data_IF_756311321290
#
_entry.id   IF_756311321290
#
_cell.length_a   1.000
_cell.length_b   1.000
_cell.length_c   1.000
_cell.angle_alpha   90.00
_cell.angle_beta   90.00
_cell.angle_gamma   90.00
#
_symmetry.space_group_name_H-M   'P 1'
#
loop_
_entity.id
_entity.type
_entity.pdbx_description
1 polymer ?
#
# COMPACT_ATOMS: atom_id res chain seq x y z
N UNK A 1 -14.21 -74.91 -31.54
CA UNK A 1 -14.84 -74.71 -30.25
C UNK A 1 -13.89 -74.05 -29.44
N UNK A 2 -14.41 -73.14 -28.99
CA UNK A 2 -15.56 -71.83 -29.06
C UNK A 2 -15.66 -71.63 -27.65
N UNK A 3 -15.10 -70.20 -27.51
CA UNK A 3 -15.27 -70.23 -25.78
C UNK A 3 -16.52 -69.96 -25.20
N UNK A 4 -16.50 -70.05 -23.30
CA UNK A 4 -17.68 -69.18 -23.46
C UNK A 4 -17.75 -67.82 -23.04
N UNK A 5 -19.03 -67.36 -23.47
CA UNK A 5 -19.13 -65.96 -23.47
C UNK A 5 -19.15 -65.50 -22.03
N UNK A 6 -19.20 -64.20 -22.18
CA UNK A 6 -19.62 -63.23 -20.36
C UNK A 6 -20.33 -63.36 -20.02
N UNK A 7 -20.50 -63.31 -18.95
CA UNK A 7 -22.33 -63.10 -18.53
C UNK A 7 -22.11 -61.33 -18.11
N UNK A 8 -23.10 -60.43 -18.86
CA UNK A 8 -23.33 -59.33 -18.75
C UNK A 8 -24.47 -59.19 -17.08
N UNK A 9 -23.93 -58.65 -16.53
CA UNK A 9 -24.02 -58.43 -15.34
C UNK A 9 -25.01 -56.96 -15.56
N UNK A 10 -26.66 -56.95 -15.71
CA UNK A 10 -27.39 -55.65 -15.95
C UNK A 10 -27.22 -54.47 -14.41
N UNK A 11 -27.43 -53.46 -14.42
CA UNK A 11 -27.34 -53.35 -13.35
C UNK A 11 -28.40 -52.59 -12.97
N UNK A 12 -29.29 -53.37 -12.31
CA UNK A 12 -30.85 -52.65 -11.98
C UNK A 12 -30.75 -51.71 -10.89
N UNK A 13 -32.00 -50.47 -11.09
CA UNK A 13 -31.44 -49.30 -10.53
C UNK A 13 -31.95 -49.84 -9.20
N UNK A 14 -31.18 -49.56 -8.03
CA UNK A 14 -31.10 -48.67 -6.85
C UNK A 14 -32.83 -48.30 -6.52
N UNK A 15 -33.18 -49.18 -5.57
CA UNK A 15 -34.81 -48.83 -5.11
C UNK A 15 -34.43 -47.29 -3.79
N UNK A 16 -33.25 -46.86 -3.57
CA UNK A 16 -33.50 -45.78 -2.64
C UNK A 16 -32.81 -44.60 -3.11
N UNK A 17 -34.26 -44.26 -3.75
CA UNK A 17 -34.25 -42.40 -4.30
C UNK A 17 -34.53 -41.89 -2.28
N UNK A 18 -33.38 -41.79 -1.38
CA UNK A 18 -33.48 -40.55 -0.60
C UNK A 18 -32.77 -39.37 -1.75
N UNK A 19 -33.26 -38.27 -1.86
CA UNK A 19 -32.76 -37.02 -2.52
C UNK A 19 -32.27 -36.65 -1.42
N UNK A 20 -30.80 -36.95 -1.31
CA UNK A 20 -29.74 -36.06 -0.39
C UNK A 20 -30.37 -34.68 -0.67
N UNK A 21 -30.31 -34.03 0.22
CA UNK A 21 -30.40 -32.50 0.02
C UNK A 21 -29.50 -32.04 0.42
N UNK A 22 -28.39 -32.00 -0.86
CA UNK A 22 -27.21 -31.49 -0.41
C UNK A 22 -27.40 -29.78 0.14
N UNK A 23 -27.09 -28.86 0.94
CA UNK A 23 -27.41 -27.92 1.11
C UNK A 23 -25.69 -27.82 -0.12
N UNK A 24 -26.35 -26.66 -1.21
CA UNK A 24 -25.44 -26.15 -1.65
C UNK A 24 -24.97 -25.07 -0.80
N UNK A 25 -23.69 -25.08 -0.18
CA UNK A 25 -23.53 -23.23 0.59
C UNK A 25 -23.03 -22.82 -0.92
N UNK A 26 -23.70 -21.79 -1.23
CA UNK A 26 -23.43 -20.50 -1.97
C UNK A 26 -22.36 -20.06 -0.95
N UNK A 27 -21.56 -19.36 -2.36
CA UNK A 27 -20.02 -18.58 -2.08
C UNK A 27 -20.05 -17.55 -1.56
N UNK A 28 -19.99 -16.91 0.35
CA UNK A 28 -20.47 -15.67 0.07
C UNK A 28 -19.33 -14.65 0.04
N UNK A 29 -19.29 -13.20 0.29
CA UNK A 29 -18.60 -12.53 0.39
C UNK A 29 -17.84 -12.68 1.52
N UNK A 30 -18.46 -13.42 2.67
CA UNK A 30 -17.91 -12.98 4.22
C UNK A 30 -17.37 -14.74 4.09
N UNK A 31 -17.07 -15.63 3.27
CA UNK A 31 -16.22 -16.81 3.12
C UNK A 31 -14.57 -16.39 2.51
N UNK A 32 -14.79 -14.90 1.88
CA UNK A 32 -12.93 -14.94 1.11
C UNK A 32 -11.98 -14.83 2.42
N UNK A 33 -12.10 -14.09 3.83
CA UNK A 33 -11.20 -14.31 4.90
C UNK A 33 -10.52 -15.55 4.64
N UNK A 34 -11.69 -16.67 5.48
CA UNK A 34 -11.47 -18.12 5.03
C UNK A 34 -10.55 -18.63 4.57
N UNK A 35 -11.15 -18.43 3.00
CA UNK A 35 -10.47 -18.38 1.30
C UNK A 35 -8.63 -18.33 1.62
N UNK A 36 -8.94 -16.97 1.61
CA UNK A 36 -7.55 -16.66 2.17
C UNK A 36 -6.30 -16.57 2.95
N UNK A 37 -6.90 -16.92 4.23
CA UNK A 37 -6.34 -18.18 4.96
C UNK A 37 -5.87 -19.49 4.62
N UNK A 38 -6.97 -20.35 3.61
CA UNK A 38 -6.57 -21.06 3.52
C UNK A 38 -5.17 -21.21 1.81
N UNK A 39 -4.87 -20.05 1.46
CA UNK A 39 -3.95 -19.45 0.13
C UNK A 39 -2.88 -19.31 1.41
N UNK A 40 -2.79 -18.92 2.82
CA UNK A 40 -1.52 -18.40 3.37
C UNK A 40 -1.32 -16.95 3.08
N UNK A 41 -2.92 -16.30 2.64
CA UNK A 41 -2.96 -14.55 3.15
C UNK A 41 -3.19 -14.36 3.98
N UNK A 42 -2.40 -14.11 5.00
CA UNK A 42 -2.72 -13.78 6.50
C UNK A 42 -3.02 -12.25 6.69
N UNK A 43 -2.59 -11.98 6.16
CA UNK A 43 -2.76 -9.90 6.67
C UNK A 43 -4.05 -9.43 5.43
N UNK A 44 -4.05 -10.06 4.76
CA UNK A 44 -5.01 -9.95 3.21
C UNK A 44 -5.84 -10.65 4.21
N UNK A 45 -6.45 -11.33 4.56
CA UNK A 45 -7.09 -12.25 5.48
C UNK A 45 -8.04 -11.47 6.79
N UNK A 46 -6.81 -10.50 7.84
CA UNK A 46 -6.44 -10.33 9.13
C UNK A 46 -6.81 -8.80 8.26
N UNK A 47 -6.94 -8.25 7.36
CA UNK A 47 -7.33 -6.92 7.29
C UNK A 47 -9.12 -6.59 6.62
N UNK A 48 -9.49 -7.74 5.88
CA UNK A 48 -10.68 -8.02 5.49
C UNK A 48 -11.95 -8.13 6.75
N UNK A 49 -11.01 -9.09 7.23
CA UNK A 49 -11.92 -9.51 8.40
C UNK A 49 -12.43 -8.13 9.39
N UNK A 50 -10.84 -7.66 9.38
CA UNK A 50 -11.27 -6.19 10.34
C UNK A 50 -12.03 -5.25 9.55
N UNK A 51 -12.38 -4.81 8.63
CA UNK A 51 -12.93 -4.19 7.57
C UNK A 51 -14.65 -4.83 7.65
N UNK A 52 -15.21 -6.09 7.65
CA UNK A 52 -16.26 -6.88 7.88
C UNK A 52 -16.72 -6.64 9.16
N UNK A 53 -15.99 -6.69 10.54
CA UNK A 53 -16.16 -6.86 11.23
C UNK A 53 -16.46 -5.19 12.11
N UNK A 54 -16.11 -4.26 11.05
CA UNK A 54 -15.67 -2.96 12.12
C UNK A 54 -17.39 -2.08 11.45
N UNK A 55 -17.37 -1.34 12.71
CA UNK A 55 -18.46 -0.17 12.56
C UNK A 55 -18.72 0.52 11.12
N UNK A 56 -20.05 0.89 10.57
CA UNK A 56 -19.78 1.33 9.63
C UNK A 56 -19.48 2.95 9.42
N UNK A 57 -18.11 2.88 8.32
CA UNK A 57 -17.59 4.04 8.12
C UNK A 57 -16.82 4.05 6.88
N UNK A 58 -17.35 4.94 5.79
CA UNK A 58 -17.39 5.40 4.82
C UNK A 58 -16.03 6.29 4.53
N UNK A 59 -15.41 6.31 3.41
CA UNK A 59 -14.20 7.13 3.19
C UNK A 59 -14.46 8.44 2.67
N UNK A 60 -14.51 9.19 2.82
CA UNK A 60 -14.18 10.46 2.04
C UNK A 60 -13.18 10.40 0.71
N UNK A 61 -13.50 11.19 -0.64
CA UNK A 61 -12.57 11.53 -1.25
C UNK A 61 -11.22 12.29 -1.06
N UNK A 62 -11.22 13.12 0.07
CA UNK A 62 -10.82 13.73 1.00
C UNK A 62 -9.55 12.98 1.89
N UNK A 63 -10.17 12.09 2.29
CA UNK A 63 -9.46 10.66 3.67
C UNK A 63 -8.69 10.20 2.61
N UNK A 64 -9.44 9.68 1.45
CA UNK A 64 -8.78 8.82 0.33
C UNK A 64 -7.38 9.22 -0.02
N UNK A 65 -7.76 10.41 -0.44
CA UNK A 65 -6.12 11.27 -1.18
C UNK A 65 -4.80 11.75 -0.15
N UNK A 66 -5.39 11.52 1.27
CA UNK A 66 -4.21 11.93 2.26
C UNK A 66 -4.56 13.31 2.64
N UNK A 67 -5.75 14.32 2.53
CA UNK A 67 -5.77 15.23 2.81
C UNK A 67 -6.19 15.46 3.66
N UNK A 68 -7.03 14.49 4.88
CA UNK A 68 -7.25 14.83 6.45
C UNK A 68 -5.90 14.27 7.04
N UNK A 69 -6.02 15.95 7.82
CA UNK A 69 -4.91 15.94 8.95
C UNK A 69 -5.06 14.29 9.84
N UNK A 70 -3.77 13.98 10.14
CA UNK A 70 -3.65 12.68 10.48
C UNK A 70 -4.39 12.77 12.34
N UNK A 71 -4.58 13.81 13.12
CA UNK A 71 -5.25 13.85 14.70
C UNK A 71 -6.89 13.97 14.51
N UNK A 72 -6.97 13.99 13.36
CA UNK A 72 -8.89 13.81 12.75
C UNK A 72 -9.18 12.57 12.98
N UNK A 73 -8.33 11.09 12.53
CA UNK A 73 -8.36 9.82 12.39
C UNK A 73 -8.39 9.15 13.86
N UNK A 74 -9.88 8.47 14.18
CA UNK A 74 -10.09 7.79 15.72
C UNK A 74 -9.39 6.50 15.68
N UNK A 75 -9.02 5.99 16.58
CA UNK A 75 -8.25 4.12 16.14
C UNK A 75 -8.99 3.16 16.04
N UNK A 76 -10.32 3.26 15.85
CA UNK A 76 -11.43 2.76 15.05
C UNK A 76 -11.18 2.22 14.19
N UNK A 77 -10.74 3.46 13.04
CA UNK A 77 -10.27 3.51 11.53
C UNK A 77 -8.97 3.12 11.26
N UNK A 78 -8.34 2.73 12.58
CA UNK A 78 -6.77 2.63 11.85
C UNK A 78 -6.41 1.00 12.20
N UNK A 79 -5.46 0.94 10.98
CA UNK A 79 -4.75 -0.66 11.15
C UNK A 79 -3.36 -0.04 10.96
N UNK A 80 -2.29 -0.35 12.15
CA UNK A 80 -1.77 0.40 12.32
C UNK A 80 -0.66 -0.99 12.87
N UNK A 81 -0.73 -2.17 13.37
CA UNK A 81 0.08 -3.20 13.30
C UNK A 81 0.45 -4.25 12.25
N UNK A 82 0.23 -3.64 10.92
CA UNK A 82 1.15 -4.76 9.79
C UNK A 82 2.34 -4.14 10.29
N UNK A 83 3.48 -5.38 9.89
CA UNK A 83 4.99 -5.32 9.96
C UNK A 83 5.09 -5.00 8.57
N UNK A 84 6.04 -3.69 8.34
CA UNK A 84 6.77 -3.58 7.22
C UNK A 84 7.76 -4.85 6.47
N UNK A 85 8.29 -5.40 7.55
CA UNK A 85 9.37 -6.45 6.73
C UNK A 85 8.25 -7.54 6.20
N UNK A 86 6.65 -7.88 6.65
CA UNK A 86 6.42 -8.32 5.72
C UNK A 86 6.24 -8.52 4.07
N UNK A 87 6.16 -7.21 4.22
CA UNK A 87 6.12 -6.88 2.58
C UNK A 87 6.91 -8.19 1.51
N UNK A 88 8.31 -7.62 2.37
CA UNK A 88 9.37 -8.72 1.36
C UNK A 88 8.96 -10.12 1.85
N UNK A 89 8.65 -10.64 2.78
CA UNK A 89 8.67 -12.22 3.25
C UNK A 89 7.00 -12.86 2.62
N UNK A 90 6.36 -11.87 2.53
CA UNK A 90 5.02 -12.72 2.18
C UNK A 90 4.94 -12.40 0.72
N UNK A 91 5.41 -11.85 -0.40
CA UNK A 91 5.53 -11.56 -1.49
C UNK A 91 7.08 -10.99 -2.23
N UNK A 92 7.66 -12.33 -2.97
CA UNK A 92 8.98 -12.27 -3.19
C UNK A 92 9.17 -10.88 -4.62
N UNK A 93 7.69 -10.91 -5.64
CA UNK A 93 7.98 -9.82 -6.02
C UNK A 93 7.68 -8.45 -5.41
N UNK A 94 7.00 -8.09 -4.60
CA UNK A 94 6.88 -6.56 -4.08
C UNK A 94 8.61 -6.49 -2.83
N UNK A 95 8.90 -7.83 -2.44
CA UNK A 95 10.36 -7.91 -2.09
C UNK A 95 11.22 -7.05 -2.42
N UNK A 96 11.65 -7.59 -4.22
CA UNK A 96 12.42 -7.30 -4.80
C UNK A 96 12.44 -5.69 -5.18
N UNK A 97 11.09 -5.07 -5.09
CA UNK A 97 10.73 -3.46 -5.02
C UNK A 97 10.88 -2.71 -4.00
N UNK A 98 10.66 -3.29 -2.98
CA UNK A 98 11.55 -2.87 -1.31
C UNK A 98 12.92 -2.62 -1.34
N UNK A 99 13.30 -3.55 -1.77
CA UNK A 99 14.79 -3.98 -1.46
C UNK A 99 16.08 -3.14 -2.56
N UNK A 100 15.32 -3.09 -3.70
CA UNK A 100 16.01 -1.65 -4.75
C UNK A 100 15.39 -0.69 -4.07
N UNK A 101 14.18 -0.07 -3.24
CA UNK A 101 14.47 1.21 -2.75
C UNK A 101 14.96 1.13 -1.46
N UNK A 102 15.38 0.46 -0.97
CA UNK A 102 15.90 0.59 0.64
C UNK A 102 17.62 0.40 -0.04
N UNK A 103 18.20 0.02 -1.04
CA UNK A 103 19.16 -0.32 -1.55
C UNK A 103 19.46 1.14 -2.19
N UNK A 104 18.47 1.97 -2.86
CA UNK A 104 18.68 3.60 -3.36
C UNK A 104 19.27 4.30 -2.48
N UNK A 105 18.06 4.09 -1.04
CA UNK A 105 18.66 4.85 0.18
C UNK A 105 19.56 4.66 0.80
N UNK A 106 20.12 3.03 1.19
CA UNK A 106 21.27 2.85 1.68
C UNK A 106 22.39 3.76 0.93
N UNK A 107 22.29 4.01 -0.80
CA UNK A 107 23.65 4.29 -1.13
C UNK A 107 23.34 5.68 -1.74
N UNK A 108 22.39 6.59 -1.49
CA UNK A 108 22.14 8.01 -1.85
C UNK A 108 23.37 8.90 -1.53
N UNK A 109 23.50 9.52 -2.33
CA UNK A 109 24.79 10.46 -2.01
C UNK A 109 23.74 12.18 -2.02
N UNK A 110 24.29 12.83 -1.95
CA UNK A 110 23.48 14.16 -2.46
C UNK A 110 23.27 14.78 -3.25
N UNK A 111 23.46 14.23 -4.27
CA UNK A 111 22.51 14.08 -5.59
C UNK A 111 21.83 12.77 -5.99
N UNK A 112 20.41 12.65 -5.29
CA UNK A 112 19.67 11.24 -6.06
C UNK A 112 18.40 11.98 -6.09
N UNK A 113 17.52 11.41 -6.76
CA UNK A 113 15.88 11.28 -6.71
C UNK A 113 14.73 11.57 -5.71
N UNK A 114 14.99 10.90 -4.79
CA UNK A 114 14.47 11.05 -3.36
C UNK A 114 14.52 12.24 -2.80
N UNK A 115 15.62 12.77 -2.20
CA UNK A 115 15.35 13.64 -1.36
C UNK A 115 16.54 14.37 -1.38
N UNK A 116 17.40 14.53 -2.97
CA UNK A 116 18.91 14.92 -2.68
C UNK A 116 18.90 16.41 -4.00
N UNK A 117 19.37 16.66 -4.20
CA UNK A 117 20.05 17.66 -5.31
C UNK A 117 20.01 17.44 -6.82
N UNK A 118 19.35 17.90 -7.67
CA UNK A 118 19.61 17.62 -9.42
C UNK A 118 20.89 17.86 -9.73
N UNK A 119 21.02 16.90 -10.88
CA UNK A 119 22.57 17.42 -11.42
C UNK A 119 22.16 18.28 -12.17
N UNK A 120 23.01 19.24 -12.74
CA UNK A 120 22.88 20.27 -13.45
C UNK A 120 21.27 20.99 -13.55
N UNK A 121 20.83 21.61 -14.46
CA UNK A 121 19.44 22.75 -14.92
C UNK A 121 19.58 23.57 -13.68
N UNK A 122 18.40 25.16 -13.62
CA UNK A 122 18.10 25.99 -13.20
C UNK A 122 17.63 25.59 -12.14
N UNK A 123 16.63 24.31 -11.38
CA UNK A 123 16.12 23.83 -10.59
C UNK A 123 17.25 22.85 -10.04
N UNK A 124 17.94 22.91 -8.35
CA UNK A 124 18.73 21.92 -8.01
C UNK A 124 17.94 20.95 -6.81
N UNK A 125 16.75 21.77 -6.75
CA UNK A 125 16.40 21.06 -5.17
C UNK A 125 15.06 19.97 -5.87
N UNK A 126 14.87 18.33 -5.45
CA UNK A 126 14.29 17.42 -5.87
C UNK A 126 13.01 17.92 -5.32
N UNK A 127 11.98 17.34 -5.31
CA UNK A 127 10.44 17.34 -4.84
C UNK A 127 10.45 17.11 -2.78
N UNK A 128 11.58 15.98 -3.25
CA UNK A 128 11.53 15.31 -1.80
C UNK A 128 12.47 16.90 -1.09
N UNK A 129 13.46 16.68 -1.46
CA UNK A 129 14.48 17.80 -0.48
C UNK A 129 13.67 19.04 -0.26
N UNK A 130 12.50 19.54 -1.15
CA UNK A 130 12.08 20.70 -1.36
C UNK A 130 10.88 20.52 0.58
N UNK A 131 10.00 19.27 -0.04
CA UNK A 131 8.97 19.18 1.19
C UNK A 131 10.10 18.90 2.54
N UNK A 132 11.25 18.50 2.62
CA UNK A 132 11.70 18.65 4.12
C UNK A 132 12.52 19.54 4.17
N UNK A 133 12.99 20.35 3.36
CA UNK A 133 13.38 22.30 3.56
C UNK A 133 11.96 23.00 4.62
N UNK A 134 10.70 22.27 3.66
CA UNK A 134 9.54 22.87 4.39
C UNK A 134 9.03 22.37 5.74
N UNK A 135 9.40 20.97 6.04
CA UNK A 135 9.46 20.33 7.38
C UNK A 135 9.76 20.71 8.21
N UNK A 136 11.33 21.14 7.82
CA UNK A 136 12.29 22.09 8.98
C UNK A 136 11.93 23.28 9.32
N UNK A 137 11.18 24.13 7.71
CA UNK A 137 10.74 25.56 8.67
C UNK A 137 9.80 25.41 9.06
N UNK A 138 8.68 24.24 9.59
CA UNK A 138 7.41 23.61 10.18
C UNK A 138 8.17 23.72 11.59
N UNK A 139 9.68 23.13 11.55
CA UNK A 139 9.78 22.67 13.14
C UNK A 139 10.91 23.28 13.73
N UNK A 140 10.94 25.23 12.83
CA UNK A 140 11.74 25.95 12.88
C UNK A 140 13.57 25.47 13.07
N UNK A 141 14.15 24.37 12.26
CA UNK A 141 15.06 24.22 11.70
C UNK A 141 16.01 25.07 10.65
N UNK A 142 15.06 25.38 9.76
CA UNK A 142 15.04 26.60 8.74
C UNK A 142 14.59 27.86 8.82
N UNK A 143 15.85 29.05 9.35
CA UNK A 143 15.59 30.33 9.21
C UNK A 143 15.33 30.71 8.09
N UNK A 144 14.20 30.77 7.30
CA UNK A 144 14.01 31.40 5.86
C UNK A 144 14.58 32.49 5.92
N UNK A 145 14.31 33.79 7.08
CA UNK A 145 14.97 35.29 6.87
C UNK A 145 16.31 35.29 6.65
N UNK A 146 17.49 34.66 7.40
CA UNK A 146 19.07 33.93 7.20
C UNK A 146 19.18 33.19 5.90
N UNK A 147 18.36 32.69 5.49
CA UNK A 147 18.48 31.75 4.36
C UNK A 147 19.54 30.94 5.07
N UNK A 148 19.09 29.99 6.02
CA UNK A 148 19.93 29.31 6.92
C UNK A 148 19.22 28.11 7.26
N UNK A 149 20.32 27.01 8.32
CA UNK A 149 19.75 26.19 9.31
C UNK A 149 20.16 26.52 10.38
N UNK A 150 19.22 26.12 11.29
CA UNK A 150 19.55 26.34 12.55
C UNK A 150 20.62 25.27 13.10
N UNK A 151 21.75 25.31 13.62
CA UNK A 151 22.23 24.44 14.04
C UNK A 151 22.24 23.26 14.88
N UNK A 152 21.91 21.86 14.96
CA UNK A 152 21.25 21.10 15.71
C UNK A 152 21.49 19.45 15.59
N UNK A 153 21.19 18.61 16.09
CA UNK A 153 20.64 17.42 15.84
C UNK A 153 19.52 17.32 16.38
N UNK A 154 19.33 16.28 15.67
CA UNK A 154 17.44 16.13 15.37
C UNK A 154 17.65 14.62 15.13
N UNK A 155 16.30 13.97 16.55
CA UNK A 155 16.09 12.54 16.44
C UNK A 155 14.39 12.50 16.50
N UNK A 156 13.99 11.72 15.80
CA UNK A 156 12.47 11.64 15.12
C UNK A 156 11.83 9.94 15.08
N UNK A 157 13.34 9.34 15.25
CA UNK A 157 13.41 7.92 15.50
C UNK A 157 12.72 6.81 16.34
N UNK A 158 11.90 7.66 17.29
CA UNK A 158 10.99 7.13 17.85
C UNK A 158 9.48 7.07 17.59
N UNK A 159 9.01 7.93 16.30
CA UNK A 159 8.17 8.57 15.44
C UNK A 159 7.60 7.47 15.12
N UNK A 160 6.23 7.24 15.26
CA UNK A 160 5.22 6.16 14.40
C UNK A 160 5.61 6.63 12.47
N UNK A 161 4.68 5.47 12.41
CA UNK A 161 4.09 6.21 10.84
C UNK A 161 3.74 7.35 10.16
N UNK A 162 2.23 7.20 11.88
CA UNK A 162 1.19 8.39 11.79
C UNK A 162 2.16 9.67 12.15
N UNK A 163 3.04 9.59 13.29
CA UNK A 163 3.24 10.89 13.58
C UNK A 163 4.57 11.51 12.14
N UNK A 164 5.17 10.55 11.73
CA UNK A 164 5.74 10.98 10.56
C UNK A 164 5.69 11.82 9.45
N UNK A 165 4.46 11.26 9.07
CA UNK A 165 3.85 11.54 7.92
C UNK A 165 3.27 13.38 8.09
N UNK A 166 3.40 13.79 8.71
CA UNK A 166 3.78 15.43 9.47
C UNK A 166 4.67 15.24 9.70
N UNK A 167 5.70 15.27 10.33
CA UNK A 167 6.96 16.05 10.81
C UNK A 167 7.59 15.88 10.11
N UNK A 168 8.12 14.49 9.65
CA UNK A 168 9.88 14.77 8.29
C UNK A 168 9.35 13.99 7.40
N UNK A 169 8.35 13.37 6.87
CA UNK A 169 7.61 12.88 5.59
C UNK A 169 8.63 13.76 4.38
N UNK A 170 9.11 13.52 3.39
CA UNK A 170 9.84 13.94 2.45
C UNK A 170 9.10 13.21 1.41
N UNK A 171 9.28 11.95 0.79
CA UNK A 171 8.74 11.58 -0.36
C UNK A 171 8.07 10.01 -0.36
N UNK A 172 7.64 9.74 -1.61
CA UNK A 172 7.20 8.52 -1.47
C UNK A 172 7.29 7.75 -2.87
N UNK A 173 7.51 6.58 -2.97
CA UNK A 173 7.33 5.86 -3.76
C UNK A 173 6.23 4.72 -3.90
N UNK A 174 5.07 4.75 -5.23
CA UNK A 174 4.25 4.19 -5.61
C UNK A 174 4.67 2.57 -6.11
N UNK A 175 4.10 1.31 -5.45
CA UNK A 175 4.16 -0.10 -5.92
C UNK A 175 2.87 -0.58 -6.67
N UNK A 176 3.21 -1.02 -7.71
CA UNK A 176 2.30 -1.53 -8.29
C UNK A 176 1.18 -1.52 -8.73
N UNK A 177 1.50 0.22 -9.14
CA UNK A 177 -0.24 1.06 -9.60
C UNK A 177 -0.34 0.79 -11.02
N UNK A 178 0.19 0.51 -11.69
CA UNK A 178 0.38 0.59 -13.45
C UNK A 178 -0.49 -0.14 -14.17
N UNK A 179 -1.54 0.28 -14.90
CA UNK A 179 -2.40 -1.24 -15.26
C UNK A 179 -1.37 -2.70 -15.88
N UNK A 180 -0.27 -2.14 -16.08
CA UNK A 180 0.49 -3.29 -16.42
C UNK A 180 0.99 -4.14 -15.31
N UNK A 181 1.54 -3.43 -14.33
CA UNK A 181 1.91 -3.97 -12.90
C UNK A 181 1.00 -4.91 -12.22
N UNK A 182 -0.15 -4.42 -12.27
CA UNK A 182 -1.60 -4.58 -11.52
C UNK A 182 -1.65 -5.94 -12.62
N UNK A 183 -1.82 -6.27 -13.80
CA UNK A 183 -2.13 -7.44 -14.28
C UNK A 183 -0.99 -8.15 -13.88
N UNK A 184 0.44 -7.95 -13.84
CA UNK A 184 1.34 -8.91 -13.52
C UNK A 184 1.72 -9.40 -12.08
N UNK A 185 1.17 -8.75 -11.35
CA UNK A 185 1.55 -8.51 -10.04
C UNK A 185 0.18 -10.27 -9.69
N UNK A 186 1.44 -10.92 -8.91
CA UNK A 186 0.80 -12.27 -8.26
C UNK A 186 0.09 -12.07 -7.38
N UNK A 187 -0.86 -13.06 -7.90
CA UNK A 187 -2.22 -12.94 -6.62
C UNK A 187 -1.61 -13.71 -5.14
N UNK A 188 -0.71 -12.67 -4.29
CA UNK A 188 -0.65 -12.74 -3.26
C UNK A 188 -0.89 -11.95 -1.85
N UNK A 189 -0.49 -12.68 -0.49
CA UNK A 189 -1.04 -12.14 0.72
C UNK A 189 -0.85 -10.47 0.97
N UNK A 190 0.50 -10.26 -0.38
CA UNK A 190 0.60 -8.62 -0.30
C UNK A 190 -0.47 -7.83 -1.14
N UNK A 191 -0.84 -8.61 -2.45
CA UNK A 191 -1.62 -8.03 -3.09
C UNK A 191 -3.18 -7.70 -2.92
N UNK A 192 -3.53 -9.00 -2.22
CA UNK A 192 -4.43 -9.28 -1.30
C UNK A 192 -4.99 -8.05 -0.16
N UNK A 193 -3.70 -7.61 0.54
CA UNK A 193 -4.13 -6.53 1.40
C UNK A 193 -3.70 -5.32 0.96
N UNK A 194 -3.07 -4.83 0.14
CA UNK A 194 -2.70 -3.59 -0.42
C UNK A 194 -2.95 -2.93 -2.07
N UNK A 195 -3.36 -4.20 -2.78
CA UNK A 195 -3.54 -4.51 -4.52
C UNK A 195 -1.98 -3.44 -4.94
N UNK A 196 -2.13 -2.07 -5.46
CA UNK A 196 -1.29 -1.44 -5.56
C UNK A 196 -1.16 -0.29 -4.66
N UNK A 197 -0.22 0.05 -3.90
CA UNK A 197 0.28 0.74 -2.58
C UNK A 197 1.07 1.86 -2.55
N UNK A 198 1.22 2.57 -1.71
CA UNK A 198 2.38 3.64 -1.52
C UNK A 198 3.27 3.56 0.03
N UNK A 199 4.83 3.45 -0.81
CA UNK A 199 5.43 3.73 0.51
C UNK A 199 5.89 5.40 0.44
N UNK A 200 6.14 5.57 1.87
CA UNK A 200 6.52 6.84 2.71
C UNK A 200 7.81 6.68 2.88
N UNK A 201 8.42 8.03 2.74
CA UNK A 201 9.90 8.30 2.83
C UNK A 201 9.69 9.24 3.99
N UNK A 202 10.65 9.60 5.08
CA UNK A 202 10.77 10.30 5.90
C UNK A 202 12.34 10.23 6.69
N UNK A 203 13.12 11.97 6.48
CA UNK A 203 13.95 11.18 7.62
C UNK A 203 13.91 11.49 8.67
N UNK A 204 14.28 10.52 9.71
CA UNK A 204 14.26 10.08 10.86
C UNK A 204 15.29 10.94 11.86
N UNK A 205 16.45 11.03 11.33
CA UNK A 205 17.60 11.40 12.08
C UNK A 205 18.42 12.14 11.82
N UNK A 206 18.75 13.57 11.74
CA UNK A 206 19.39 14.46 10.79
C UNK A 206 20.55 15.44 11.70
N UNK A 207 21.27 16.03 11.40
CA UNK A 207 21.75 17.24 12.18
C UNK A 207 22.43 18.39 11.09
N UNK A 208 22.25 19.63 11.40
CA UNK A 208 22.22 20.82 10.64
C UNK A 208 24.03 22.06 10.81
N UNK A 209 24.10 22.27 10.06
CA UNK A 209 25.48 23.34 10.79
C UNK A 209 25.04 24.58 9.34
N UNK A 210 24.98 25.98 10.16
CA UNK A 210 24.45 26.77 9.14
C UNK A 210 25.54 27.37 8.53
N UNK A 211 25.58 28.44 7.79
CA UNK A 211 26.54 28.44 6.72
C UNK A 211 27.68 29.17 6.95
N UNK A 212 29.17 28.81 6.99
CA UNK A 212 30.20 29.45 7.51
C UNK A 212 30.92 30.36 6.51
N UNK A 213 31.49 31.44 6.68
CA UNK A 213 32.04 32.30 6.04
C UNK A 213 32.63 31.35 4.37
N UNK A 214 31.90 31.74 3.39
CA UNK A 214 32.25 31.70 2.25
C UNK A 214 32.17 29.98 1.98
N UNK A 215 30.95 28.90 2.51
CA UNK A 215 30.68 28.13 2.76
C UNK A 215 29.20 27.41 2.86
N UNK A 216 28.42 26.78 2.06
CA UNK A 216 27.11 26.65 2.27
C UNK A 216 26.78 25.96 3.56
N UNK A 217 25.58 25.71 4.04
CA UNK A 217 24.65 25.45 4.92
C UNK A 217 25.00 23.53 4.82
N UNK A 218 24.87 23.08 5.88
CA UNK A 218 25.31 21.72 5.82
C UNK A 218 23.93 20.84 6.69
N UNK A 219 23.29 20.21 5.79
CA UNK A 219 22.35 18.72 5.82
C UNK A 219 22.69 17.72 6.25
N UNK A 220 23.13 17.01 7.04
CA UNK A 220 24.00 15.84 7.51
C UNK A 220 22.43 14.77 7.94
N UNK A 221 22.39 13.76 6.94
CA UNK A 221 21.46 12.55 7.28
C UNK A 221 22.08 11.42 7.34
N UNK A 222 21.55 10.57 8.67
CA UNK A 222 22.25 9.46 9.52
C UNK A 222 21.14 8.38 9.32
N UNK A 223 19.69 8.67 9.11
CA UNK A 223 18.54 7.86 9.37
C UNK A 223 17.25 8.30 7.96
N UNK A 224 16.94 7.31 7.25
CA UNK A 224 15.65 7.46 7.07
C UNK A 224 14.60 6.36 7.30
N UNK A 225 13.27 6.89 7.28
CA UNK A 225 12.26 5.34 7.48
C UNK A 225 11.60 5.58 6.50
N UNK A 226 11.27 4.16 5.96
CA UNK A 226 10.27 4.05 5.13
C UNK A 226 9.30 2.75 5.70
N UNK A 227 7.78 3.38 5.05
CA UNK A 227 6.65 2.76 5.75
C UNK A 227 5.17 3.04 4.57
N UNK A 228 4.44 1.91 4.73
CA UNK A 228 3.16 2.02 4.15
C UNK A 228 2.58 3.23 4.95
N UNK A 229 1.59 3.69 3.95
CA UNK A 229 0.68 3.78 4.20
C UNK A 229 -0.21 4.03 2.72
N UNK A 230 -1.59 3.84 3.47
CA UNK A 230 -3.03 3.14 2.24
C UNK A 230 -3.97 2.68 2.80
N UNK A 231 -5.01 3.19 2.33
CA UNK A 231 -6.43 2.70 2.49
C UNK A 231 -7.36 1.59 2.07
N UNK A 232 -7.84 0.76 3.09
CA UNK A 232 -9.04 -0.14 2.62
C UNK A 232 -10.05 -0.01 2.72
N UNK A 233 -10.68 0.06 1.44
CA UNK A 233 -12.01 0.68 1.32
C UNK A 233 -12.74 0.20 -0.39
N UNK A 234 -13.95 0.26 -0.43
CA UNK A 234 -14.23 -0.30 -1.72
C UNK A 234 -15.23 0.77 -2.21
N UNK A 235 -14.43 1.86 -2.49
CA UNK A 235 -15.54 2.79 -3.33
C UNK A 235 -15.32 2.47 -4.40
N UNK A 236 -16.19 3.58 -5.18
CA UNK A 236 -16.64 3.37 -6.62
C UNK A 236 -16.23 4.92 -7.32
N UNK A 237 -15.41 4.83 -8.17
CA UNK A 237 -14.98 5.85 -9.14
C UNK A 237 -16.04 6.83 -9.65
N UNK A 238 -15.83 5.94 -11.14
CA UNK A 238 -16.58 5.98 -12.02
C UNK A 238 -17.56 4.81 -12.40
N UNK A 239 -17.01 3.61 -11.93
CA UNK A 239 -17.43 2.28 -12.16
C UNK A 239 -17.15 1.51 -10.98
N UNK A 240 -18.02 0.19 -11.01
CA UNK A 240 -17.54 -0.85 -9.78
C UNK A 240 -16.51 -1.63 -10.00
N UNK A 241 -15.62 -1.41 -9.29
CA UNK A 241 -14.55 -1.84 -9.46
C UNK A 241 -14.74 -3.58 -9.29
N UNK A 242 -13.90 -4.51 -10.69
CA UNK A 242 -13.88 -5.55 -10.00
C UNK A 242 -12.68 -6.20 -9.87
N UNK A 243 -12.57 -7.15 -8.47
CA UNK A 243 -11.90 -7.92 -7.43
C UNK A 243 -11.51 -9.03 -7.55
N UNK A 244 -11.96 -9.67 -8.61
CA UNK A 244 -11.68 -10.76 -9.25
C UNK A 244 -12.59 -11.86 -9.09
N UNK A 245 -12.61 -12.94 -9.79
CA UNK A 245 -13.14 -13.96 -9.15
C UNK A 245 -13.09 -14.97 -8.05
N UNK A 246 -14.47 -14.97 -7.40
CA UNK A 246 -13.58 -16.09 -6.58
C UNK A 246 -14.83 -17.57 -5.91
N UNK A 247 -14.00 -18.00 -5.24
CA UNK A 247 -14.62 -18.91 -4.72
C UNK A 247 -14.19 -19.80 -3.68
N UNK A 248 -14.84 -20.84 -2.78
CA UNK A 248 -13.92 -21.71 -1.76
C UNK A 248 -12.70 -22.69 -2.10
N UNK A 249 -11.83 -22.13 -3.25
CA UNK A 249 -10.78 -22.94 -3.47
C UNK A 249 -9.81 -21.37 -3.89
N UNK A 250 -10.29 -20.44 -4.08
CA UNK A 250 -9.53 -19.22 -4.31
C UNK A 250 -9.98 -18.41 -5.38
N UNK A 251 -8.89 -17.48 -5.49
CA UNK A 251 -9.60 -16.25 -6.42
C UNK A 251 -8.81 -16.50 -7.74
N UNK A 252 -9.03 -16.25 -8.99
CA UNK A 252 -8.98 -15.84 -10.36
C UNK A 252 -8.18 -14.20 -10.97
N UNK A 253 -7.79 -14.22 -11.79
CA UNK A 253 -8.20 -12.97 -12.57
C UNK A 253 -8.76 -12.94 -13.67
N UNK A 254 -9.35 -12.23 -14.40
CA UNK A 254 -9.88 -12.31 -15.56
C UNK A 254 -9.07 -11.77 -16.22
N UNK A 255 -8.86 -12.52 -17.76
CA UNK A 255 -8.48 -12.13 -18.81
C UNK A 255 -8.55 -10.72 -19.75
N UNK A 256 -8.09 -10.61 -20.68
CA UNK A 256 -8.70 -9.45 -20.87
C UNK A 256 -10.49 -8.92 -21.34
N UNK A 257 -10.50 -10.22 -22.36
CA UNK A 257 -12.15 -10.73 -22.79
C UNK A 257 -12.70 -10.16 -21.45
N UNK A 258 -12.80 -11.24 -20.07
CA UNK A 258 -13.58 -11.39 -18.86
C UNK A 258 -13.08 -9.63 -18.10
N UNK A 259 -12.32 -8.84 -18.17
CA UNK A 259 -12.36 -8.13 -17.94
C UNK A 259 -13.10 -6.78 -18.37
N UNK A 260 -13.44 -6.93 -19.90
CA UNK A 260 -14.43 -5.90 -20.62
C UNK A 260 -15.84 -6.35 -20.64
N UNK A 261 -15.63 -7.82 -20.71
CA UNK A 261 -17.40 -8.43 -20.42
C UNK A 261 -17.72 -8.39 -19.21
N UNK A 262 -17.16 -8.74 -18.15
CA UNK A 262 -17.75 -8.99 -16.66
C UNK A 262 -18.48 -9.55 -16.31
N UNK A 263 -18.17 -11.10 -16.92
CA UNK A 263 -19.60 -12.16 -16.63
C UNK A 263 -20.11 -12.48 -15.18
N UNK A 264 -20.92 -12.45 -14.80
CA UNK A 264 -21.14 -13.09 -12.95
C UNK A 264 -20.56 -14.31 -13.02
N UNK A 265 -19.76 -14.88 -13.67
CA UNK A 265 -18.97 -15.61 -13.23
C UNK A 265 -18.26 -16.44 -14.82
N UNK A 266 -16.89 -16.78 -14.29
CA UNK A 266 -16.03 -17.62 -14.74
C UNK A 266 -15.63 -19.20 -14.95
N UNK A 267 -15.16 -20.05 -15.98
CA UNK A 267 -14.73 -21.02 -15.74
C UNK A 267 -13.43 -21.75 -16.32
N UNK A 268 -12.96 -21.99 -14.47
CA UNK A 268 -11.17 -22.95 -15.01
C UNK A 268 -11.51 -24.02 -14.48
N UNK A 269 -11.22 -25.26 -15.52
CA UNK A 269 -11.02 -26.18 -15.54
C UNK A 269 -12.87 -26.40 -14.90
N UNK A 270 -13.17 -27.55 -13.89
CA UNK A 270 -14.48 -28.09 -13.37
C UNK A 270 -14.93 -26.80 -13.20
N UNK A 271 -14.38 -25.49 -12.28
CA UNK A 271 -14.62 -25.07 -10.81
C UNK A 271 -15.12 -24.05 -11.59
N UNK A 272 -16.39 -23.42 -11.21
CA UNK A 272 -16.72 -21.99 -11.34
C UNK A 272 -16.50 -20.95 -10.12
N UNK A 273 -15.75 -19.47 -10.63
CA UNK A 273 -15.97 -18.69 -9.89
C UNK A 273 -16.55 -17.35 -10.22
N UNK A 274 -17.15 -17.32 -9.27
CA UNK A 274 -18.35 -16.00 -8.87
C UNK A 274 -17.75 -14.75 -8.85
N UNK A 275 -18.11 -13.20 -9.64
CA UNK A 275 -17.60 -11.74 -9.89
C UNK A 275 -17.78 -11.91 -8.58
N UNK A 276 -16.65 -10.84 -7.92
CA UNK A 276 -16.54 -10.25 -6.90
C UNK A 276 -16.59 -8.48 -6.99
N UNK A 277 -17.14 -7.32 -6.52
CA UNK A 277 -17.08 -6.31 -7.12
C UNK A 277 -16.85 -5.40 -5.35
N UNK A 278 -16.79 -4.09 -6.29
CA UNK A 278 -16.84 -3.28 -4.60
C UNK A 278 -18.53 -2.84 -4.29
N UNK A 279 -19.45 -3.48 -5.01
CA UNK A 279 -20.54 -3.14 -4.51
C UNK A 279 -21.37 -4.42 -3.80
N UNK A 280 -20.21 -5.84 -4.38
CA UNK A 280 -20.58 -6.71 -3.09
C UNK A 280 -20.38 -6.19 -1.77
N UNK A 281 -19.32 -5.40 -1.82
CA UNK A 281 -19.11 -5.20 -0.18
C UNK A 281 -19.88 -4.27 0.18
N UNK A 282 -20.27 -3.17 -0.49
CA UNK A 282 -21.06 -2.06 -0.33
C UNK A 282 -22.46 -2.42 -0.20
N UNK A 283 -22.94 -4.13 -0.86
CA UNK A 283 -24.36 -4.42 -0.20
C UNK A 283 -24.29 -5.00 0.98
N UNK A 284 -23.23 -6.01 1.64
CA UNK A 284 -22.94 -6.33 2.67
C UNK A 284 -22.92 -4.78 4.05
N UNK A 285 -22.28 -3.95 3.47
CA UNK A 285 -22.47 -2.88 4.26
C UNK A 285 -23.89 -2.03 4.89
N UNK A 286 -24.51 -2.19 3.55
CA UNK A 286 -25.82 -1.47 3.60
C UNK A 286 -26.97 -2.73 4.35
N UNK A 287 -26.35 -4.11 3.96
CA UNK A 287 -27.30 -5.10 5.10
C UNK A 287 -27.45 -5.49 6.31
N UNK A 288 -25.55 -5.32 6.72
CA UNK A 288 -25.32 -5.47 8.03
C UNK A 288 -25.19 -4.44 8.68
N UNK A 289 -25.08 -3.34 8.16
CA UNK A 289 -24.67 -2.43 9.27
C UNK A 289 -23.40 -2.17 9.82
N UNK A 290 -22.41 -3.00 9.00
CA UNK A 290 -20.85 -3.52 9.12
C UNK A 290 -20.30 -2.84 8.25
N UNK A 291 -18.90 -3.43 8.27
CA UNK A 291 -17.96 -2.90 6.86
C UNK A 291 -17.59 -1.45 6.89
N UNK A 292 -16.63 -1.14 7.53
CA UNK A 292 -15.98 0.44 7.78
C UNK A 292 -14.52 -0.01 6.96
N UNK A 293 -14.36 1.45 6.49
CA UNK A 293 -13.11 1.41 5.94
C UNK A 293 -11.60 1.87 6.41
N UNK A 294 -10.41 0.94 6.29
CA UNK A 294 -9.50 1.62 6.94
C UNK A 294 -8.48 2.50 6.61
N UNK A 295 -7.66 3.20 7.62
CA UNK A 295 -6.43 3.74 7.26
C UNK A 295 -5.41 2.53 7.50
N UNK A 296 -4.48 2.75 6.62
CA UNK A 296 -3.45 1.18 6.84
C UNK A 296 -2.11 1.47 6.96
N UNK A 297 -1.94 1.25 8.19
CA UNK A 297 -0.17 1.85 8.08
C UNK A 297 0.90 0.83 8.66
N UNK A 298 1.96 0.49 7.97
CA UNK A 298 2.99 -0.19 8.53
C UNK A 298 4.04 0.20 10.06
N UNK A 299 4.63 -0.48 10.56
CA UNK A 299 5.42 -0.07 11.30
C UNK A 299 6.52 0.50 10.18
N UNK A 300 7.68 1.19 10.84
CA UNK A 300 8.48 2.06 10.29
C UNK A 300 9.69 1.31 10.20
N UNK A 301 10.65 1.17 8.66
CA UNK A 301 11.57 0.42 8.75
C UNK A 301 12.77 1.81 8.28
N UNK A 302 13.55 1.62 9.42
CA UNK A 302 14.95 2.03 9.57
C UNK A 302 16.36 1.85 9.09
N UNK A 303 16.37 2.84 8.13
CA UNK A 303 17.47 2.84 7.18
C UNK A 303 18.38 3.69 7.61
N UNK A 304 19.39 2.70 8.11
CA UNK A 304 20.74 4.01 8.68
C UNK A 304 21.31 4.66 7.11
N UNK A 305 22.32 5.98 7.47
CA UNK A 305 22.67 6.74 6.08
C UNK A 305 23.65 7.27 6.05
N UNK A 306 24.58 7.95 5.25
CA UNK A 306 25.48 9.17 5.90
C UNK A 306 25.54 9.78 4.38
N UNK A 307 24.38 10.71 4.32
CA UNK A 307 24.25 11.77 3.00
C UNK A 307 24.72 13.10 3.74
N UNK A 308 24.98 13.68 3.16
CA UNK A 308 25.82 14.98 3.31
C UNK A 308 25.13 16.06 2.39
N UNK A 309 23.96 17.01 2.71
CA UNK A 309 23.15 17.73 1.35
C UNK A 309 24.29 18.98 2.29
N UNK A 310 24.84 19.87 1.25
CA UNK A 310 25.16 20.68 1.15
C UNK A 310 24.45 22.17 0.79
N UNK A 311 23.87 23.28 1.10
CA UNK A 311 22.75 24.18 0.69
C UNK A 311 23.15 25.16 0.50
N UNK A 312 23.34 25.96 -0.33
CA UNK A 312 23.97 27.23 -0.67
C UNK A 312 22.49 28.78 -0.80
N UNK A 313 22.82 29.31 -0.84
CA UNK A 313 22.07 30.81 -1.31
C UNK A 313 21.38 30.77 -2.42
N UNK A 314 21.65 29.74 -3.45
CA UNK A 314 21.06 29.39 -4.64
C UNK A 314 19.98 28.67 -4.08
N UNK A 315 20.12 27.63 -3.63
CA UNK A 315 19.53 26.33 -2.67
C UNK A 315 18.08 26.89 -2.01
N UNK A 316 18.83 27.80 -1.11
CA UNK A 316 17.50 28.74 -0.37
C UNK A 316 16.76 29.84 -1.18
N UNK A 317 17.00 30.25 -2.21
CA UNK A 317 16.76 31.13 -3.44
C UNK A 317 15.52 30.77 -4.16
N UNK A 318 15.91 29.02 -4.38
CA UNK A 318 15.00 28.08 -5.03
C UNK A 318 13.75 27.63 -4.21
N UNK A 319 14.05 27.56 -3.36
CA UNK A 319 13.16 26.84 -1.41
C UNK A 319 12.30 27.88 -1.73
N UNK A 320 12.76 29.38 -1.52
CA UNK A 320 11.56 30.71 -1.33
C UNK A 320 10.38 30.85 -3.01
N UNK A 321 11.01 30.87 -4.15
CA UNK A 321 10.83 30.62 -4.97
C UNK A 321 9.73 29.90 -5.16
N UNK A 322 9.66 28.37 -4.93
CA UNK A 322 9.00 27.87 -5.15
C UNK A 322 7.91 26.98 -4.08
N UNK A 323 8.18 27.91 -2.96
CA UNK A 323 7.29 27.63 -1.73
C UNK A 323 6.28 28.61 -1.42
N UNK A 324 6.59 30.00 -2.15
CA UNK A 324 6.07 31.51 -1.93
C UNK A 324 4.98 31.26 -3.14
N UNK A 325 5.10 30.65 -4.00
CA UNK A 325 3.91 30.73 -5.40
C UNK A 325 3.22 28.84 -5.06
N UNK A 326 2.89 28.33 -4.36
CA UNK A 326 2.50 27.26 -4.05
C UNK A 326 1.32 27.58 -2.69
#
# INVERSE_FOLDING_TARGET
MSDPAPITAQLTASADMKCAETTVEDFQITDIPAVMRTLGWVEAARIMQRWFDGEVFVMSPEEKRGRLAVDRITQEKLFVDLDFDWLSSASSHTGVLVDELLGKLSSASQYNEIFGRKRGGVEQLTKGLLQFMQRMQNLNILDVEGQDLIAGFHDYSQLNAIELETTTQTNFREISTGRLDKALNPLDDVYGALGGFTLKIAITKFSTLPKTKGSAALLKIHEVGCYVRDTYEFLNADEDQLLGYWNSQGVVKPDPIEYLAEPEYVVRGSVRYFKVTNDSFNCYRAQHRRGGDLFVYSSVKKVPVSILIYLSDADFGEFLHRTQRA
#
